data_IF_791223599255
#
_entry.id   IF_791223599255
#
_cell.length_a   1.000
_cell.length_b   1.000
_cell.length_c   1.000
_cell.angle_alpha   90.00
_cell.angle_beta   90.00
_cell.angle_gamma   90.00
#
_symmetry.space_group_name_H-M   'P 1'
#
loop_
_entity.id
_entity.type
_entity.pdbx_description
1 polymer ?
#
# COMPACT_ATOMS: atom_id res chain seq x y z
N UNK A 1 8.36 13.99 -8.79
CA UNK A 1 8.92 12.58 -7.83
C UNK A 1 8.16 11.36 -8.16
N UNK A 2 8.57 10.31 -8.56
CA UNK A 2 8.04 8.98 -8.46
C UNK A 2 8.35 7.96 -7.59
N UNK A 3 7.23 7.40 -7.41
CA UNK A 3 7.86 6.10 -6.35
C UNK A 3 7.25 4.59 -7.19
N UNK A 4 7.81 4.10 -7.21
CA UNK A 4 7.45 2.35 -7.80
C UNK A 4 5.94 1.77 -6.94
N UNK A 5 5.03 1.55 -7.67
CA UNK A 5 4.22 0.91 -7.08
C UNK A 5 4.09 -0.25 -6.74
N UNK A 6 3.96 -1.39 -6.01
CA UNK A 6 3.98 -2.86 -5.99
C UNK A 6 2.76 -3.30 -4.98
N UNK A 7 1.44 -3.71 -5.22
CA UNK A 7 0.65 -4.43 -4.56
C UNK A 7 0.98 -5.93 -4.42
N UNK A 8 0.32 -6.97 -3.56
CA UNK A 8 0.56 -7.76 -3.16
C UNK A 8 -0.86 -8.49 -2.85
N UNK A 9 -1.09 -9.36 -2.93
CA UNK A 9 -2.11 -10.27 -2.21
C UNK A 9 -1.62 -11.24 -1.06
N UNK A 10 -1.87 -11.68 -0.03
CA UNK A 10 -1.41 -11.92 1.11
C UNK A 10 -2.69 -12.93 1.85
N UNK A 11 -2.18 -14.15 2.85
CA UNK A 11 -3.22 -14.37 3.97
C UNK A 11 -3.05 -14.32 4.69
N UNK A 12 -1.94 -13.67 5.47
CA UNK A 12 -2.43 -13.67 6.91
C UNK A 12 -1.27 -11.99 6.78
N UNK A 13 -1.84 -10.95 7.41
CA UNK A 13 -1.65 -9.37 6.99
C UNK A 13 -0.67 -9.49 8.40
N UNK A 14 -0.95 -9.79 9.64
CA UNK A 14 0.00 -9.25 10.90
C UNK A 14 1.00 -10.22 10.36
N UNK A 15 1.34 -11.74 10.50
CA UNK A 15 2.31 -12.14 9.71
C UNK A 15 3.41 -11.74 8.74
N UNK A 16 2.73 -10.98 8.09
CA UNK A 16 3.23 -10.21 6.07
C UNK A 16 3.56 -9.15 7.06
N UNK A 17 3.29 -7.87 8.21
CA UNK A 17 2.91 -7.28 8.32
C UNK A 17 4.55 -7.22 9.28
N UNK A 18 4.86 -7.82 9.65
CA UNK A 18 6.16 -8.54 10.53
C UNK A 18 7.14 -8.55 9.83
N UNK A 19 7.14 -9.46 8.62
CA UNK A 19 7.90 -9.98 7.67
C UNK A 19 8.66 -8.92 7.34
N UNK A 20 7.38 -7.97 6.22
CA UNK A 20 8.06 -6.68 5.34
C UNK A 20 8.56 -5.93 5.60
N UNK A 21 8.39 -5.65 7.31
CA UNK A 21 8.81 -4.49 8.09
C UNK A 21 10.64 -4.72 8.31
N UNK A 22 10.60 -6.18 8.66
CA UNK A 22 11.77 -6.66 8.63
C UNK A 22 12.76 -6.17 7.65
N UNK A 23 12.22 -6.75 6.37
CA UNK A 23 13.01 -6.77 5.12
C UNK A 23 13.03 -5.34 4.71
N UNK A 24 11.77 -4.44 4.86
CA UNK A 24 12.18 -2.99 4.59
C UNK A 24 12.86 -2.25 5.35
N UNK A 25 13.14 -2.82 6.31
CA UNK A 25 13.67 -1.71 7.73
C UNK A 25 12.58 -0.50 8.24
N UNK A 26 11.37 -1.04 8.10
CA UNK A 26 10.63 0.62 8.63
C UNK A 26 8.88 -0.59 8.91
N UNK A 27 8.49 0.17 10.22
CA UNK A 27 6.86 -0.17 10.24
C UNK A 27 6.04 0.36 9.04
N UNK A 28 4.60 -0.52 8.79
CA UNK A 28 4.21 0.60 7.71
C UNK A 28 4.03 1.79 8.40
N UNK A 29 3.73 2.63 6.68
CA UNK A 29 3.09 4.33 6.74
C UNK A 29 1.94 4.13 7.07
N UNK A 30 1.10 3.14 6.42
CA UNK A 30 -0.49 3.43 6.98
C UNK A 30 -0.95 1.66 6.91
N UNK A 31 -1.83 1.52 8.02
CA UNK A 31 -2.26 0.10 8.38
C UNK A 31 -3.88 0.03 8.58
N UNK A 32 -4.57 -0.68 8.01
CA UNK A 32 -5.91 -1.21 7.75
C UNK A 32 -5.73 -2.42 8.84
N UNK A 33 -5.64 -2.32 10.27
CA UNK A 33 -5.79 -4.19 10.74
C UNK A 33 -6.58 -5.06 10.37
N UNK A 34 -6.01 -6.19 10.30
CA UNK A 34 -6.86 -6.95 9.20
C UNK A 34 -6.58 -7.02 7.89
N UNK A 35 -6.71 -5.73 7.14
CA UNK A 35 -7.18 -5.67 5.88
C UNK A 35 -5.84 -5.30 4.72
N UNK A 36 -5.20 -4.38 5.27
CA UNK A 36 -4.38 -3.48 4.29
C UNK A 36 -2.92 -2.83 4.91
N UNK A 37 -2.23 -2.85 4.46
CA UNK A 37 -0.71 -2.22 4.97
C UNK A 37 0.13 -1.70 3.35
N UNK A 38 0.38 -0.19 3.84
CA UNK A 38 1.22 0.14 3.08
C UNK A 38 2.59 1.15 3.47
N UNK A 39 3.71 0.45 2.65
CA UNK A 39 4.84 1.04 3.23
C UNK A 39 5.32 1.89 2.49
N UNK A 40 5.73 3.23 2.88
CA UNK A 40 6.50 4.30 1.25
C UNK A 40 7.73 4.31 1.97
N UNK A 41 8.56 4.54 1.28
CA UNK A 41 10.14 4.82 1.18
C UNK A 41 10.25 5.96 0.32
N UNK A 42 12.08 5.90 0.07
CA UNK A 42 12.02 7.50 -0.89
C UNK A 42 11.96 6.91 -2.47
N UNK A 43 12.00 5.39 -2.44
CA UNK A 43 11.93 4.99 -4.13
C UNK A 43 10.37 4.17 -4.24
N UNK A 44 9.95 3.92 -2.87
CA UNK A 44 9.13 2.72 -3.31
C UNK A 44 8.25 2.84 -2.63
N UNK A 45 6.49 2.29 -3.15
CA UNK A 45 5.16 2.61 -2.49
C UNK A 45 4.56 1.10 -2.60
N UNK A 46 4.92 0.62 -1.79
CA UNK A 46 4.41 -1.17 -1.45
C UNK A 46 3.51 -1.74 -0.41
N UNK A 47 2.31 -2.01 -1.01
CA UNK A 47 1.29 -2.42 -0.28
C UNK A 47 0.70 -3.69 -0.56
N UNK A 48 0.60 -4.54 0.54
CA UNK A 48 -0.28 -5.93 0.75
C UNK A 48 -1.86 -5.26 0.94
N UNK A 49 -2.60 -6.46 0.85
CA UNK A 49 -3.94 -6.74 1.46
C UNK A 49 -4.45 -7.96 1.37
N UNK A 50 -5.42 -8.58 2.29
CA UNK A 50 -5.45 -9.54 2.92
C UNK A 50 -6.48 -10.29 1.41
N UNK A 51 -5.71 -11.12 0.86
CA UNK A 51 -6.83 -11.84 -0.10
C UNK A 51 -6.09 -13.18 -0.29
N UNK A 52 -6.56 -14.21 1.06
CA UNK A 52 -6.30 -15.39 1.34
C UNK A 52 -6.13 -16.46 -0.42
N UNK A 53 -7.55 -16.12 -0.84
CA UNK A 53 -7.33 -17.37 -2.11
C UNK A 53 -6.12 -16.55 -3.17
N UNK A 54 -5.39 -15.84 -3.09
CA UNK A 54 -4.66 -15.21 -4.21
C UNK A 54 -3.30 -14.79 -3.57
N UNK A 55 -3.27 -15.12 -2.21
CA UNK A 55 -1.94 -15.13 -1.34
C UNK A 55 -0.36 -15.09 -2.31
N UNK A 56 0.26 -14.37 -1.99
CA UNK A 56 1.57 -14.44 -2.64
C UNK A 56 1.61 -13.89 -4.28
N UNK A 57 0.40 -13.67 -4.82
CA UNK A 57 0.01 -12.78 -6.42
C UNK A 57 0.29 -11.20 -6.42
N UNK A 58 0.71 -10.64 -7.11
CA UNK A 58 1.06 -9.56 -7.84
C UNK A 58 -0.37 -9.14 -8.34
N UNK A 59 -0.79 -7.77 -7.62
CA UNK A 59 -2.34 -7.38 -7.82
C UNK A 59 -2.06 -6.23 -8.73
N UNK A 60 -0.94 -5.65 -8.73
CA UNK A 60 -1.15 -4.19 -9.86
C UNK A 60 0.24 -4.08 -9.37
N UNK A 61 1.15 -2.98 -10.62
CA UNK A 61 1.63 -2.47 -10.17
C UNK A 61 1.64 -1.31 -10.87
N UNK A 62 2.79 0.32 -10.63
CA UNK A 62 2.51 1.54 -11.12
C UNK A 62 3.19 2.72 -10.55
N UNK A 63 2.67 3.93 -10.36
CA UNK A 63 3.29 4.70 -9.62
C UNK A 63 2.81 5.74 -8.76
N UNK A 64 3.31 5.97 -7.90
CA UNK A 64 2.61 7.19 -6.82
C UNK A 64 3.72 8.09 -7.24
N UNK A 65 2.80 9.53 -8.28
CA UNK A 65 3.14 10.79 -8.88
C UNK A 65 3.04 11.82 -8.09
N UNK A 66 3.84 12.79 -7.84
CA UNK A 66 3.44 13.75 -7.46
C UNK A 66 2.74 15.19 -8.07
N UNK A 67 2.92 14.54 -9.29
CA UNK A 67 2.33 15.44 -10.82
C UNK A 67 0.90 14.99 -11.20
N UNK A 68 0.71 13.48 -10.43
CA UNK A 68 -1.01 12.82 -11.03
C UNK A 68 -1.98 13.59 -10.63
N UNK A 69 -3.11 14.14 -11.30
CA UNK A 69 -4.34 14.24 -10.83
C UNK A 69 -5.33 13.51 -10.66
N UNK A 70 -5.17 12.85 -9.92
CA UNK A 70 -6.00 11.59 -9.11
C UNK A 70 -5.76 9.83 -9.73
N UNK A 71 -6.23 9.33 -10.20
CA UNK A 71 -6.42 7.73 -9.87
C UNK A 71 -6.53 7.50 -11.46
N UNK A 72 -5.24 6.91 -11.95
CA UNK A 72 -5.57 5.96 -13.46
C UNK A 72 -4.94 4.59 -13.50
N UNK A 73 -6.03 4.04 -14.28
CA UNK A 73 -5.81 2.30 -14.52
C UNK A 73 -5.62 2.13 -16.12
N UNK A 74 -4.17 1.00 -16.58
CA UNK A 74 -4.58 0.78 -17.52
C UNK A 74 -3.89 -0.16 -17.75
N UNK A 75 -3.81 -1.37 -18.74
CA UNK A 75 -3.77 -3.00 -18.85
C UNK A 75 -2.52 -2.72 -19.72
N UNK A 76 -0.99 -3.32 -19.06
CA UNK A 76 -0.49 -3.72 -20.15
C UNK A 76 -0.73 -4.58 -21.11
N UNK A 77 0.92 -5.08 -22.35
CA UNK A 77 0.71 -5.76 -23.23
C UNK A 77 0.84 -7.49 -22.59
N UNK A 78 0.69 -7.83 -21.24
CA UNK A 78 0.39 -8.77 -20.83
C UNK A 78 -0.67 -8.86 -19.80
N UNK A 79 -1.40 -8.06 -19.80
CA UNK A 79 -2.68 -7.91 -19.30
C UNK A 79 -2.77 -7.34 -17.55
N UNK A 80 -0.96 -7.16 -17.16
CA UNK A 80 -0.89 -6.68 -15.93
C UNK A 80 -1.20 -5.35 -15.69
N UNK A 81 -1.94 -4.87 -14.75
CA UNK A 81 -2.67 -3.44 -14.80
C UNK A 81 -1.48 -2.82 -13.85
N UNK A 82 -1.56 -1.33 -14.18
CA UNK A 82 -0.54 -0.01 -13.96
C UNK A 82 -1.41 1.02 -13.39
N UNK A 83 -1.13 1.16 -12.54
CA UNK A 83 -1.86 2.44 -11.49
C UNK A 83 -1.12 3.99 -11.51
N UNK A 84 -1.80 4.94 -11.65
CA UNK A 84 -0.86 5.84 -11.45
C UNK A 84 -1.64 7.26 -10.59
N UNK A 85 -1.13 7.59 -9.62
CA UNK A 85 -2.21 8.37 -8.60
C UNK A 85 -1.41 9.15 -7.87
N UNK A 86 -1.76 10.10 -7.03
CA UNK A 86 -1.14 11.37 -6.19
C UNK A 86 -1.10 10.48 -4.94
N UNK A 87 -0.24 10.65 -3.72
CA UNK A 87 -0.62 10.33 -2.55
C UNK A 87 -1.80 10.85 -2.01
N UNK A 88 -2.60 12.02 -2.41
CA UNK A 88 -3.99 11.86 -2.15
C UNK A 88 -5.19 11.08 -2.22
N UNK A 89 -4.86 10.77 -3.78
CA UNK A 89 -5.63 9.88 -4.49
C UNK A 89 -5.32 8.48 -3.67
N UNK A 90 -4.05 8.02 -3.27
CA UNK A 90 -4.46 6.62 -3.09
C UNK A 90 -4.96 6.53 -1.43
N UNK A 91 -4.54 7.63 -0.88
CA UNK A 91 -5.42 7.63 0.76
C UNK A 91 -6.84 8.04 0.21
N UNK A 92 -7.15 8.39 -0.33
CA UNK A 92 -8.88 7.86 -0.32
C UNK A 92 -9.48 6.92 -0.67
N UNK A 93 -8.91 6.12 -1.99
CA UNK A 93 -9.21 4.65 -2.19
C UNK A 93 -8.74 3.87 -0.93
N UNK A 94 -7.47 4.07 -0.17
CA UNK A 94 -7.57 3.23 0.93
C UNK A 94 -9.22 3.32 1.81
N UNK A 95 -9.35 4.41 1.79
CA UNK A 95 -10.56 4.95 2.74
C UNK A 95 -11.99 4.03 2.48
N UNK A 96 -11.92 4.05 1.23
CA UNK A 96 -13.16 3.91 0.50
C UNK A 96 -13.16 2.24 0.52
N UNK A 97 -12.06 1.81 0.06
CA UNK A 97 -11.83 -0.14 -0.07
C UNK A 97 -11.76 -0.69 1.04
N UNK A 98 -11.05 -0.05 2.34
CA UNK A 98 -10.38 -0.95 3.52
C UNK A 98 -11.12 -0.07 4.78
N UNK A 99 -11.43 1.35 4.91
CA UNK A 99 -11.17 1.96 6.24
C UNK A 99 -10.65 3.00 6.53
N UNK A 100 -10.27 4.02 7.65
CA UNK A 100 -9.43 4.93 7.88
C UNK A 100 -8.14 4.04 8.23
N UNK A 101 -7.32 4.20 7.27
CA UNK A 101 -6.11 3.62 8.25
C UNK A 101 -5.19 4.38 9.38
N UNK A 102 -4.52 3.40 10.54
CA UNK A 102 -3.32 4.22 11.61
C UNK A 102 -2.51 4.50 10.52
N UNK A 103 -1.60 5.89 10.89
CA UNK A 103 -0.73 6.17 10.18
C UNK A 103 0.05 6.13 11.13
N UNK A 104 1.72 6.15 10.74
CA UNK A 104 2.84 5.49 12.27
C UNK A 104 2.86 7.12 12.75
N UNK A 105 2.91 8.21 12.22
CA UNK A 105 2.94 9.37 13.22
C UNK A 105 1.87 8.98 14.33
N UNK A 106 0.69 9.50 13.97
CA UNK A 106 -0.82 8.85 14.58
C UNK A 106 -1.12 8.15 15.43
N UNK A 107 -0.03 6.79 15.49
CA UNK A 107 -0.40 5.55 16.53
C UNK A 107 0.60 6.21 17.10
N UNK A 108 1.98 6.50 17.21
CA UNK A 108 3.33 6.82 18.61
C UNK A 108 2.46 8.09 19.25
N UNK A 109 1.72 9.14 18.15
CA UNK A 109 0.76 10.29 19.75
C UNK A 109 0.00 9.90 20.68
N UNK A 110 -0.68 8.20 20.16
CA UNK A 110 -2.05 8.02 20.67
C UNK A 110 -1.15 6.98 21.86
N UNK A 111 -0.10 6.51 21.76
CA UNK A 111 0.66 5.63 22.48
C UNK A 111 1.20 6.95 23.68
N UNK A 112 1.71 7.78 23.34
CA UNK A 112 2.38 8.65 24.19
C UNK A 112 1.19 9.37 25.24
N UNK A 113 0.42 9.48 24.97
CA UNK A 113 -1.01 10.15 25.70
C UNK A 113 -1.62 9.05 26.52
#
# INVERSE_FOLDING_TARGET
>A
MKRFHIALAVADLDASVADYSARLGQPPHALVPGSYALWRTDQLNFSISREPAHAGQLRHVGFEDDDARGFTCEADVNGIAWENFSAVAQELRIISTYGVPVHQGAAEELIRN
#
